data_IF_855504967225
#
_entry.id   IF_855504967225
#
_cell.length_a   1.000
_cell.length_b   1.000
_cell.length_c   1.000
_cell.angle_alpha   90.00
_cell.angle_beta   90.00
_cell.angle_gamma   90.00
#
_symmetry.space_group_name_H-M   'P 1'
#
loop_
_entity.id
_entity.type
_entity.pdbx_description
1 polymer ?
#
# COMPACT_ATOMS: atom_id res chain seq x y z
N UNK A 1 10.77 -4.25 28.62
CA UNK A 1 9.08 -4.89 28.11
C UNK A 1 8.39 -4.44 26.83
N UNK A 2 8.99 -5.07 25.51
CA UNK A 2 9.26 -4.25 24.04
C UNK A 2 9.35 -5.95 23.37
N UNK A 3 8.31 -6.59 22.91
CA UNK A 3 8.38 -7.75 22.34
C UNK A 3 7.36 -8.33 21.80
N UNK A 4 6.25 -7.28 21.50
CA UNK A 4 4.97 -8.02 21.27
C UNK A 4 4.61 -7.39 19.85
N UNK A 5 5.44 -7.17 18.74
CA UNK A 5 4.83 -7.01 17.27
C UNK A 5 6.10 -6.99 16.28
N UNK A 6 6.04 -8.21 15.99
CA UNK A 6 7.00 -8.68 14.57
C UNK A 6 5.86 -8.05 13.37
N UNK A 7 6.99 -7.14 12.74
CA UNK A 7 6.56 -6.32 10.93
C UNK A 7 7.43 -7.48 10.24
N UNK A 8 6.76 -8.17 9.65
CA UNK A 8 6.70 -8.84 8.83
C UNK A 8 7.18 -7.81 7.39
N UNK A 9 8.18 -7.57 6.66
CA UNK A 9 8.22 -7.16 5.00
C UNK A 9 8.67 -8.08 4.19
N UNK A 10 7.74 -8.32 3.30
CA UNK A 10 7.73 -9.34 2.36
C UNK A 10 8.26 -8.56 1.10
N UNK A 11 8.83 -9.52 0.55
CA UNK A 11 9.78 -9.04 -0.75
C UNK A 11 8.71 -8.85 -2.01
N UNK A 12 9.28 -7.53 -3.11
CA UNK A 12 8.40 -7.19 -4.16
C UNK A 12 7.96 -8.55 -5.36
N UNK A 13 8.84 -9.82 -5.38
CA UNK A 13 8.13 -10.43 -6.24
C UNK A 13 7.34 -11.33 -5.69
N UNK A 14 6.87 -11.59 -4.46
CA UNK A 14 5.56 -11.72 -4.02
C UNK A 14 4.40 -10.79 -4.12
N UNK A 15 4.83 -9.40 -3.80
CA UNK A 15 3.80 -8.35 -3.71
C UNK A 15 2.88 -8.49 -4.86
N UNK A 16 3.61 -8.91 -6.16
CA UNK A 16 3.00 -8.71 -7.45
C UNK A 16 2.66 -10.31 -8.20
N UNK A 17 2.97 -11.98 -7.16
CA UNK A 17 2.73 -12.47 -7.72
C UNK A 17 3.44 -13.89 -8.15
N UNK A 18 4.73 -13.42 -8.22
CA UNK A 18 5.54 -14.03 -8.99
C UNK A 18 6.32 -15.07 -7.65
N UNK A 19 6.83 -16.50 -8.29
CA UNK A 19 7.41 -17.36 -8.09
C UNK A 19 8.80 -17.08 -8.27
N UNK A 20 9.86 -16.98 -7.19
CA UNK A 20 11.67 -16.83 -7.14
C UNK A 20 11.97 -17.89 -8.32
N UNK A 21 11.23 -18.52 -9.46
CA UNK A 21 12.13 -19.25 -10.58
C UNK A 21 11.60 -18.39 -11.77
N UNK A 22 10.53 -17.28 -11.70
CA UNK A 22 10.23 -16.58 -12.77
C UNK A 22 11.14 -15.40 -13.16
N UNK A 23 11.40 -15.85 -14.46
CA UNK A 23 12.50 -14.57 -15.38
C UNK A 23 12.15 -13.40 -15.56
N UNK A 24 10.80 -13.07 -15.22
CA UNK A 24 10.54 -11.10 -14.64
C UNK A 24 11.26 -11.04 -13.30
N UNK A 25 11.39 -11.60 -12.66
CA UNK A 25 11.71 -11.52 -11.57
C UNK A 25 12.88 -11.69 -10.96
N UNK A 26 14.15 -11.96 -11.87
CA UNK A 26 15.15 -12.62 -11.76
C UNK A 26 16.20 -11.25 -10.70
N UNK A 27 15.67 -10.25 -10.72
CA UNK A 27 16.82 -9.17 -10.33
C UNK A 27 16.19 -8.82 -8.43
N UNK A 28 14.78 -9.29 -8.84
CA UNK A 28 14.06 -8.57 -7.64
C UNK A 28 13.97 -9.52 -6.62
N UNK A 29 14.30 -10.74 -6.60
CA UNK A 29 14.31 -11.79 -5.39
C UNK A 29 14.97 -11.90 -4.15
N UNK A 30 14.53 -11.54 -3.04
CA UNK A 30 15.53 -11.08 -1.54
C UNK A 30 15.84 -9.87 -1.70
N UNK A 31 15.40 -8.59 -2.59
CA UNK A 31 15.91 -7.45 -2.62
C UNK A 31 15.44 -6.66 -1.85
N UNK A 32 13.82 -6.43 -1.43
CA UNK A 32 12.91 -5.29 -0.83
C UNK A 32 12.55 -6.51 0.54
N UNK A 33 12.30 -7.41 0.63
CA UNK A 33 11.89 -8.28 1.69
C UNK A 33 12.27 -9.83 1.82
N UNK A 34 11.68 -10.42 2.37
CA UNK A 34 12.16 -12.19 2.59
C UNK A 34 10.52 -12.43 1.51
N UNK A 35 11.45 -13.49 0.82
CA UNK A 35 11.13 -14.56 -0.38
C UNK A 35 10.49 -15.60 0.45
N UNK A 36 9.07 -15.63 -0.10
CA UNK A 36 7.96 -16.90 0.61
C UNK A 36 7.17 -17.38 -1.39
N UNK A 37 7.62 -18.61 -1.69
CA UNK A 37 7.26 -19.28 -2.85
C UNK A 37 5.49 -20.39 -2.18
N UNK A 38 5.84 -20.76 -1.03
CA UNK A 38 4.90 -21.90 -0.43
C UNK A 38 5.15 -21.51 0.89
N UNK A 39 4.40 -22.35 1.78
CA UNK A 39 4.09 -22.39 3.12
C UNK A 39 5.52 -22.81 3.80
N UNK A 40 6.18 -23.84 3.04
CA UNK A 40 7.36 -24.37 3.39
C UNK A 40 8.41 -23.01 3.54
N UNK A 41 8.35 -22.05 3.56
CA UNK A 41 9.36 -21.02 3.47
C UNK A 41 8.65 -20.17 4.33
N UNK A 42 6.89 -19.75 4.78
CA UNK A 42 6.45 -19.61 5.58
C UNK A 42 6.48 -19.84 7.37
N UNK A 43 6.81 -21.39 6.87
CA UNK A 43 6.85 -22.27 8.23
C UNK A 43 8.44 -21.80 8.72
N UNK A 44 9.54 -21.89 7.96
CA UNK A 44 10.56 -21.54 7.98
C UNK A 44 10.81 -19.80 8.69
N UNK A 45 10.13 -19.01 8.19
CA UNK A 45 10.14 -18.32 8.63
C UNK A 45 9.32 -17.66 10.48
N UNK A 46 8.69 -18.54 10.53
CA UNK A 46 8.08 -18.54 11.84
C UNK A 46 8.48 -19.81 13.03
N UNK A 47 9.85 -20.42 12.88
CA UNK A 47 10.65 -21.34 12.90
C UNK A 47 10.30 -21.03 14.23
N UNK A 48 9.78 -21.77 15.36
CA UNK A 48 10.39 -21.65 16.79
C UNK A 48 9.45 -20.15 17.41
N UNK A 49 8.86 -19.59 16.72
CA UNK A 49 8.01 -17.88 16.97
C UNK A 49 6.54 -18.80 17.57
N UNK A 50 5.51 -18.41 19.21
CA UNK A 50 4.82 -18.88 18.94
C UNK A 50 3.73 -17.80 18.53
N UNK A 51 2.97 -18.50 17.22
CA UNK A 51 1.98 -17.48 16.74
C UNK A 51 0.41 -17.27 17.68
N UNK A 52 0.35 -17.75 18.72
CA UNK A 52 -0.65 -17.68 19.60
C UNK A 52 -0.60 -16.53 20.73
N UNK A 53 0.65 -16.43 20.75
CA UNK A 53 1.26 -15.04 21.79
C UNK A 53 1.54 -14.03 20.68
N UNK A 54 2.29 -13.81 19.71
CA UNK A 54 2.68 -12.85 19.23
C UNK A 54 1.58 -12.36 18.01
N UNK A 55 1.51 -10.71 18.01
CA UNK A 55 0.80 -10.22 17.09
C UNK A 55 2.03 -10.05 15.70
N UNK A 56 1.34 -10.40 14.66
CA UNK A 56 1.86 -10.20 13.34
C UNK A 56 1.21 -9.54 12.16
N UNK A 57 2.37 -8.45 11.78
CA UNK A 57 1.90 -7.33 11.23
C UNK A 57 2.29 -7.62 9.54
N UNK A 58 1.80 -8.08 8.85
CA UNK A 58 2.50 -8.30 6.83
C UNK A 58 1.31 -7.04 6.47
N UNK A 59 2.47 -6.83 5.49
CA UNK A 59 2.53 -5.64 4.76
C UNK A 59 2.43 -6.11 3.64
N UNK A 60 1.13 -6.77 2.61
CA UNK A 60 0.85 -7.44 1.50
C UNK A 60 -0.58 -7.45 0.91
N UNK A 61 -0.83 -6.63 -0.44
CA UNK A 61 -1.70 -6.63 -1.18
C UNK A 61 -2.75 -7.37 -1.99
N UNK A 62 -1.16 -7.26 -3.00
CA UNK A 62 -1.93 -8.21 -4.54
C UNK A 62 -1.78 -9.42 -4.37
N UNK A 63 -0.93 -10.30 -3.81
CA UNK A 63 -0.79 -11.81 -3.74
C UNK A 63 -1.33 -11.90 -1.81
N UNK A 64 -2.46 -10.75 -1.81
CA UNK A 64 -2.67 -11.39 -0.60
C UNK A 64 -3.61 -12.65 -0.01
N UNK A 65 -4.08 -13.31 -1.13
CA UNK A 65 -4.77 -14.63 -0.59
C UNK A 65 -3.73 -15.58 -0.45
N UNK A 66 -3.08 -15.93 -1.33
CA UNK A 66 -1.97 -16.64 -1.16
C UNK A 66 -0.89 -16.75 0.19
N UNK A 67 -0.38 -15.74 0.54
CA UNK A 67 0.71 -15.00 1.51
C UNK A 67 -0.50 -15.15 3.12
N UNK A 68 -1.66 -14.63 3.00
CA UNK A 68 -2.15 -14.66 4.15
C UNK A 68 -2.73 -16.22 4.19
N UNK A 69 -3.34 -17.56 3.24
CA UNK A 69 -3.26 -18.58 3.66
C UNK A 69 -2.21 -19.43 3.59
N UNK A 70 -0.95 -19.08 3.51
CA UNK A 70 0.60 -19.87 3.54
C UNK A 70 0.53 -19.96 5.32
N UNK A 71 0.34 -17.94 5.43
CA UNK A 71 0.52 -17.70 7.33
C UNK A 71 -0.98 -18.46 8.00
N UNK A 72 -1.82 -18.78 7.85
CA UNK A 72 -2.88 -19.45 8.32
C UNK A 72 -2.53 -21.41 8.30
N UNK A 73 -2.09 -21.76 7.13
CA UNK A 73 -1.27 -23.13 7.43
C UNK A 73 -0.04 -23.22 8.18
N UNK A 74 0.73 -22.25 7.89
CA UNK A 74 1.83 -22.58 8.77
C UNK A 74 1.76 -22.52 10.51
N UNK A 75 0.97 -21.74 10.68
CA UNK A 75 -0.04 -21.63 11.84
C UNK A 75 -0.57 -22.89 12.67
N UNK A 76 -1.44 -23.37 11.85
CA UNK A 76 -1.83 -24.64 12.20
C UNK A 76 -1.08 -25.93 11.91
N UNK A 77 -0.34 -25.86 11.25
CA UNK A 77 0.92 -27.11 11.31
C UNK A 77 2.08 -26.81 12.19
N UNK A 78 1.89 -25.52 13.39
CA UNK A 78 2.96 -25.67 14.35
C UNK A 78 1.48 -25.63 15.33
N UNK A 79 0.55 -25.69 15.18
CA UNK A 79 -0.39 -27.05 16.33
C UNK A 79 -1.07 -25.19 17.01
N UNK A 80 -1.22 -24.07 16.48
CA UNK A 80 -2.09 -22.64 16.58
C UNK A 80 -3.52 -23.11 15.56
N UNK A 81 -4.25 -22.96 16.91
CA UNK A 81 -5.26 -22.99 15.89
C UNK A 81 -5.46 -21.22 15.81
N UNK A 82 -6.26 -20.94 14.31
CA UNK A 82 -6.40 -20.12 13.92
C UNK A 82 -7.43 -18.65 14.50
N UNK A 83 -7.83 -19.55 15.20
CA UNK A 83 -8.97 -18.28 16.06
C UNK A 83 -8.11 -17.62 16.80
N UNK A 84 -6.92 -18.13 17.15
CA UNK A 84 -5.52 -17.28 18.32
C UNK A 84 -5.12 -16.49 17.61
N UNK A 85 -4.81 -16.59 16.39
CA UNK A 85 -3.85 -15.65 15.77
C UNK A 85 -4.78 -13.95 15.72
N UNK A 86 -3.67 -13.19 16.25
CA UNK A 86 -3.73 -12.24 15.80
C UNK A 86 -2.56 -11.23 15.12
N UNK A 87 -2.78 -10.26 14.66
CA UNK A 87 -2.29 -9.46 14.07
C UNK A 87 -2.83 -9.07 12.49
N UNK A 88 -1.87 -8.33 11.65
CA UNK A 88 -2.78 -6.98 10.96
C UNK A 88 -2.05 -7.97 9.19
N UNK A 89 -3.31 -7.91 8.53
CA UNK A 89 -2.83 -7.75 6.78
C UNK A 89 -3.15 -6.70 6.03
N UNK A 90 -2.15 -5.87 5.54
CA UNK A 90 -2.50 -4.40 5.15
C UNK A 90 -3.63 -5.10 4.18
N UNK A 91 -3.71 -5.51 3.46
CA UNK A 91 -5.10 -5.64 2.34
C UNK A 91 -5.69 -4.58 1.72
N UNK A 92 -5.10 -3.38 1.64
CA UNK A 92 -5.18 -2.16 0.93
C UNK A 92 -4.75 -2.22 -0.92
N UNK A 93 -6.11 -2.32 -1.45
CA UNK A 93 -5.88 -2.70 -2.43
C UNK A 93 -5.97 -0.95 -3.44
N UNK A 94 -6.75 -0.43 -2.89
CA UNK A 94 -7.41 1.00 -4.16
C UNK A 94 -5.94 1.81 -3.91
N UNK A 95 -5.31 1.83 -2.35
CA UNK A 95 -3.74 2.52 -2.89
C UNK A 95 -2.77 2.26 -3.26
N UNK A 96 -3.09 1.15 -4.01
CA UNK A 96 -2.16 0.07 -4.80
C UNK A 96 -2.27 0.70 -5.69
N UNK A 97 -3.62 0.74 -7.09
CA UNK A 97 -3.62 1.96 -8.03
C UNK A 97 -3.19 3.08 -8.31
N UNK A 98 -3.19 3.65 -6.97
CA UNK A 98 -2.85 5.16 -6.94
C UNK A 98 -1.81 5.48 -6.81
N UNK A 99 -0.58 4.76 -6.24
CA UNK A 99 0.53 5.19 -5.54
C UNK A 99 1.50 3.84 -5.22
N UNK A 100 1.14 2.80 -4.78
CA UNK A 100 1.78 1.55 -4.39
C UNK A 100 2.49 1.07 -5.61
N UNK A 101 1.48 1.03 -6.76
CA UNK A 101 1.89 -0.32 -8.04
C UNK A 101 2.53 -1.30 -7.72
N UNK A 102 1.71 -2.59 -6.90
CA UNK A 102 1.54 -3.35 -6.48
C UNK A 102 0.48 -4.13 -6.49
N UNK A 103 -0.59 -3.79 -7.37
CA UNK A 103 -1.69 -4.53 -7.41
C UNK A 103 -1.55 -5.59 -8.77
N UNK A 104 -2.26 -6.54 -8.84
CA UNK A 104 -2.11 -7.60 -10.04
C UNK A 104 -3.43 -7.84 -10.45
N UNK A 105 -4.79 -8.03 -9.84
CA UNK A 105 -6.14 -7.66 -11.14
C UNK A 105 -6.50 -6.70 -10.74
N UNK A 106 -7.50 -6.25 -11.86
CA UNK A 106 -7.97 -5.60 -12.18
C UNK A 106 -8.72 -4.61 -10.69
N UNK A 107 -9.26 -3.43 -10.61
CA UNK A 107 -10.24 -2.73 -9.16
C UNK A 107 -11.08 -4.05 -8.92
N UNK A 108 -12.20 -4.34 -9.76
CA UNK A 108 -13.37 -4.71 -9.46
C UNK A 108 -13.31 -5.96 -8.81
N UNK A 109 -12.40 -7.08 -9.32
CA UNK A 109 -11.69 -8.69 -8.55
C UNK A 109 -11.31 -8.30 -7.23
N UNK A 110 -10.39 -7.57 -7.63
CA UNK A 110 -9.72 -7.07 -6.08
C UNK A 110 -10.30 -6.45 -5.21
N UNK A 111 -11.33 -5.74 -4.85
CA UNK A 111 -12.53 -5.64 -4.14
C UNK A 111 -12.88 -6.90 -3.74
N UNK A 112 -13.45 -7.78 -4.83
CA UNK A 112 -13.91 -8.61 -4.65
C UNK A 112 -13.41 -9.87 -3.08
N UNK A 113 -11.56 -9.68 -3.64
CA UNK A 113 -10.88 -10.73 -2.74
C UNK A 113 -10.97 -10.02 -1.81
N UNK A 114 -11.30 -8.75 -1.38
CA UNK A 114 -10.88 -7.99 0.05
C UNK A 114 -12.07 -8.47 0.63
N UNK A 115 -13.34 -8.66 -0.27
CA UNK A 115 -14.79 -8.84 0.54
C UNK A 115 -14.32 -10.71 1.38
N UNK A 116 -14.23 -11.58 0.31
CA UNK A 116 -13.83 -12.80 0.63
C UNK A 116 -13.15 -12.83 2.09
N UNK A 117 -11.81 -12.16 2.10
CA UNK A 117 -11.09 -11.93 3.38
C UNK A 117 -12.14 -11.54 4.81
N UNK A 118 -12.46 -10.74 4.07
CA UNK A 118 -13.46 -9.96 5.38
C UNK A 118 -14.24 -11.40 5.75
N UNK A 119 -15.27 -11.84 4.77
CA UNK A 119 -16.20 -12.79 4.98
C UNK A 119 -15.51 -14.26 6.05
N UNK A 120 -14.40 -14.60 5.32
CA UNK A 120 -13.70 -15.45 5.95
C UNK A 120 -12.79 -15.06 7.53
N UNK A 121 -12.30 -13.87 7.76
CA UNK A 121 -11.31 -13.66 8.82
C UNK A 121 -12.50 -13.20 10.19
N UNK A 122 -14.02 -12.54 9.90
CA UNK A 122 -14.77 -12.21 10.38
C UNK A 122 -15.33 -14.04 11.19
N UNK A 123 -15.72 -15.25 10.50
CA UNK A 123 -15.72 -16.19 11.09
C UNK A 123 -14.64 -16.78 11.37
N UNK A 124 -13.57 -17.35 11.18
CA UNK A 124 -12.39 -17.83 11.53
C UNK A 124 -11.35 -17.42 12.32
N UNK A 125 -11.12 -16.02 11.87
CA UNK A 125 -9.51 -15.18 12.65
C UNK A 125 -10.80 -14.01 13.13
N UNK A 126 -11.44 -14.20 14.39
CA UNK A 126 -11.82 -13.10 14.82
C UNK A 126 -10.88 -11.79 15.88
N UNK A 127 -9.73 -12.16 16.10
CA UNK A 127 -8.89 -11.17 16.74
C UNK A 127 -7.74 -10.73 15.69
N UNK A 128 -8.19 -10.94 14.09
CA UNK A 128 -7.25 -10.61 13.22
C UNK A 128 -7.88 -9.12 12.36
N UNK A 129 -7.15 -8.30 12.12
CA UNK A 129 -6.78 -7.10 11.69
C UNK A 129 -7.51 -7.34 10.43
N UNK A 130 -7.67 -7.37 9.35
CA UNK A 130 -8.43 -7.92 8.30
C UNK A 130 -7.99 -6.91 6.88
N UNK A 131 -7.83 -5.78 7.48
CA UNK A 131 -6.77 -4.44 6.62
C UNK A 131 -6.08 -3.42 7.33
N UNK A 132 -5.67 -3.08 6.43
CA UNK A 132 -4.98 -1.59 7.27
C UNK A 132 -4.91 -0.48 6.18
N UNK A 133 -5.99 0.11 6.40
CA UNK A 133 -6.32 1.52 5.69
C UNK A 133 -5.28 2.48 5.58
N UNK A 134 -4.78 2.84 4.40
CA UNK A 134 -3.23 2.84 4.42
C UNK A 134 -3.24 4.64 3.83
N UNK A 135 -3.04 5.64 4.07
CA UNK A 135 -2.36 6.94 3.74
C UNK A 135 -0.85 7.17 3.87
N UNK A 136 -0.03 6.34 4.51
CA UNK A 136 1.08 6.36 4.54
C UNK A 136 1.72 6.58 3.07
N UNK A 137 1.45 5.68 2.00
CA UNK A 137 1.89 5.70 0.77
C UNK A 137 1.66 6.53 0.09
N UNK A 138 0.20 7.68 0.24
CA UNK A 138 -0.06 9.01 -0.46
C UNK A 138 0.89 9.45 -0.19
N UNK A 139 1.25 10.21 0.88
CA UNK A 139 1.70 10.92 1.65
C UNK A 139 3.57 11.13 1.22
N UNK A 140 3.96 9.76 0.89
CA UNK A 140 5.34 9.16 0.88
C UNK A 140 5.75 9.27 -1.51
N UNK A 141 4.26 9.26 -2.03
CA UNK A 141 3.84 9.69 -3.38
C UNK A 141 3.91 10.90 -3.57
N UNK A 142 3.76 12.13 -2.42
CA UNK A 142 3.55 13.68 -2.18
C UNK A 142 2.23 14.26 -2.40
N UNK A 143 1.39 13.49 -1.93
CA UNK A 143 0.03 13.82 -1.05
C UNK A 143 0.31 14.76 0.14
N UNK A 144 -0.64 16.27 0.28
CA UNK A 144 -0.62 16.27 1.52
C UNK A 144 -1.14 15.90 2.43
N UNK A 145 -1.39 16.67 3.70
CA UNK A 145 -2.35 15.80 4.61
C UNK A 145 -3.92 15.93 4.94
N UNK A 146 -4.14 16.71 3.84
CA UNK A 146 -6.02 16.74 3.83
C UNK A 146 -5.99 15.70 2.28
N UNK A 147 -5.10 15.89 1.41
CA UNK A 147 -5.55 14.71 0.36
C UNK A 147 -5.34 13.54 0.90
N UNK A 148 -4.03 12.68 1.99
CA UNK A 148 -3.69 11.67 2.61
C UNK A 148 -5.14 11.10 2.91
N UNK A 149 -5.66 12.24 4.04
CA UNK A 149 -6.81 11.80 4.84
C UNK A 149 -7.77 11.53 4.66
N UNK A 150 -8.27 12.30 3.50
CA UNK A 150 -9.47 12.20 2.59
C UNK A 150 -10.00 10.69 1.51
N UNK A 151 -8.32 10.45 1.39
CA UNK A 151 -8.38 9.63 0.25
C UNK A 151 -8.82 8.19 1.25
N UNK A 152 -7.99 8.22 2.00
CA UNK A 152 -7.67 7.20 3.11
C UNK A 152 -9.40 7.06 4.20
N UNK A 153 -9.99 7.93 4.17
CA UNK A 153 -10.94 7.60 4.87
C UNK A 153 -12.04 7.38 3.66
N UNK A 154 -12.34 8.27 2.75
CA UNK A 154 -12.79 7.39 1.46
C UNK A 154 -12.80 6.22 0.97
N UNK A 155 -11.91 5.56 0.87
CA UNK A 155 -11.29 4.03 0.94
C UNK A 155 -11.82 3.68 1.96
N UNK A 156 -11.55 3.75 2.99
CA UNK A 156 -12.47 3.20 4.15
C UNK A 156 -13.68 2.99 4.10
N UNK A 157 -14.26 3.50 3.62
CA UNK A 157 -16.24 4.15 3.35
C UNK A 157 -16.49 2.67 2.18
N UNK A 158 -15.43 3.08 1.29
CA UNK A 158 -15.59 1.89 -0.16
C UNK A 158 -15.20 0.29 0.75
N UNK A 159 -14.18 0.39 1.72
CA UNK A 159 -14.35 -1.41 2.04
C UNK A 159 -15.48 -1.55 3.11
N UNK A 160 -15.80 -0.77 3.89
CA UNK A 160 -17.40 -0.97 4.54
C UNK A 160 -18.38 -1.40 3.95
N UNK A 161 -18.27 -0.68 2.48
CA UNK A 161 -19.30 -1.13 1.41
C UNK A 161 -19.27 -2.04 1.27
N UNK A 162 -17.85 -2.37 0.99
CA UNK A 162 -17.36 -3.88 0.36
C UNK A 162 -17.60 -4.59 1.41
N UNK A 163 -17.55 -5.09 2.69
CA UNK A 163 -17.96 -5.87 3.87
C UNK A 163 -19.53 -6.07 3.49
N UNK A 164 -20.22 -5.49 3.77
CA UNK A 164 -21.44 -5.24 3.87
C UNK A 164 -21.96 -6.28 2.12
N UNK A 165 -21.18 -5.88 1.22
CA UNK A 165 -21.72 -6.57 -0.12
C UNK A 165 -21.26 -8.14 0.09
N UNK A 166 -20.34 -8.27 0.83
CA UNK A 166 -20.13 -9.40 1.17
C UNK A 166 -20.91 -10.26 2.05
N UNK A 167 -22.27 -9.48 2.54
CA UNK A 167 -23.28 -10.37 3.35
C UNK A 167 -22.77 -9.81 5.10
N UNK A 168 -21.92 -9.16 5.84
CA UNK A 168 -21.66 -8.82 6.85
C UNK A 168 -22.53 -6.93 7.41
N UNK A 169 -22.78 -7.53 8.26
CA UNK A 169 -22.82 -6.24 9.30
C UNK A 169 -21.63 -5.35 9.86
N UNK A 170 -22.04 -4.10 9.27
CA UNK A 170 -20.79 -2.69 10.12
C UNK A 170 -20.41 -3.93 10.93
N UNK A 171 -20.90 -4.20 12.42
CA UNK A 171 -20.25 -4.16 13.69
C UNK A 171 -19.42 -5.79 13.47
N UNK A 172 -19.71 -6.07 12.38
CA UNK A 172 -19.07 -7.80 12.96
C UNK A 172 -17.75 -7.59 12.43
N UNK A 173 -17.28 -6.66 11.37
CA UNK A 173 -15.86 -6.18 10.98
C UNK A 173 -15.08 -4.81 11.27
N UNK A 174 -15.97 -3.70 11.38
CA UNK A 174 -15.73 -2.81 11.83
C UNK A 174 -14.42 -2.67 12.70
N UNK A 175 -14.77 -3.21 13.42
CA UNK A 175 -13.86 -3.54 15.00
C UNK A 175 -12.68 -4.26 14.60
N UNK A 176 -12.76 -4.12 13.55
CA UNK A 176 -10.87 -5.14 13.25
C UNK A 176 -10.50 -4.16 11.82
N UNK A 177 -11.01 -2.80 11.46
CA UNK A 177 -10.66 -1.92 10.71
C UNK A 177 -9.29 -1.33 11.60
N UNK A 178 -8.34 -1.35 10.54
CA UNK A 178 -7.20 -0.22 11.22
C UNK A 178 -6.37 0.85 10.26
N UNK A 179 -6.31 1.70 10.64
CA UNK A 179 -5.17 2.69 9.83
C UNK A 179 -4.34 2.47 9.37
N UNK A 180 -3.37 3.36 9.06
CA UNK A 180 -2.48 3.69 8.84
C UNK A 180 -1.69 5.35 7.82
N UNK A 181 -1.26 5.98 8.78
CA UNK A 181 -0.96 7.34 8.28
C UNK A 181 0.40 7.17 8.08
N UNK A 182 1.27 7.84 7.82
CA UNK A 182 2.44 8.80 7.38
C UNK A 182 2.58 9.82 8.68
N UNK A 183 3.83 10.28 9.08
CA UNK A 183 4.06 11.73 9.76
C UNK A 183 5.17 12.51 9.46
N UNK A 184 4.76 13.80 8.39
CA UNK A 184 6.12 14.39 7.72
C UNK A 184 6.65 15.67 8.99
N UNK A 185 6.90 16.10 8.20
CA UNK A 185 7.71 17.54 9.25
C UNK A 185 6.77 18.91 9.64
N UNK A 186 5.47 19.17 9.34
CA UNK A 186 4.91 19.51 9.71
C UNK A 186 3.83 19.41 10.48
N UNK A 187 4.77 19.83 11.94
CA UNK A 187 4.65 19.12 13.46
C UNK A 187 2.66 19.50 13.67
N UNK A 188 2.20 20.51 13.37
CA UNK A 188 1.27 20.78 13.86
C UNK A 188 0.02 20.22 12.73
N UNK A 189 0.46 19.97 11.67
CA UNK A 189 -1.00 19.70 10.71
C UNK A 189 -1.28 18.55 11.23
N UNK A 190 0.40 17.55 11.00
CA UNK A 190 -0.11 16.23 11.67
C UNK A 190 -0.69 15.82 12.72
N UNK A 191 -0.81 16.36 13.50
CA UNK A 191 -1.22 16.34 15.13
C UNK A 191 -2.85 16.69 14.93
N UNK A 192 -3.47 17.80 14.07
CA UNK A 192 -4.62 17.98 13.31
C UNK A 192 -5.03 16.84 12.48
N UNK A 193 -4.45 16.35 11.27
CA UNK A 193 -4.87 15.48 10.90
C UNK A 193 -5.75 13.95 11.56
N UNK A 194 -4.24 13.74 12.42
CA UNK A 194 -5.17 12.54 13.32
C UNK A 194 -6.37 12.52 14.26
N UNK A 195 -6.13 13.87 14.54
CA UNK A 195 -7.60 14.08 15.32
C UNK A 195 -8.69 14.72 14.34
N UNK A 196 -8.80 15.31 13.44
CA UNK A 196 -10.13 15.60 12.14
C UNK A 196 -9.97 14.08 11.75
N UNK A 197 -9.15 13.19 11.38
CA UNK A 197 -9.39 11.81 10.92
C UNK A 197 -10.53 10.73 11.91
N UNK A 198 -10.35 10.84 13.11
CA UNK A 198 -10.51 10.20 14.27
C UNK A 198 -12.53 11.04 14.08
N UNK A 199 -12.19 11.83 13.61
CA UNK A 199 -13.84 12.32 14.22
C UNK A 199 -14.56 12.49 13.06
N UNK A 200 -13.75 12.80 11.72
CA UNK A 200 -14.47 12.43 10.32
C UNK A 200 -14.77 11.09 10.24
N UNK A 201 -13.94 10.01 10.36
CA UNK A 201 -14.38 8.48 10.74
C UNK A 201 -16.01 8.31 11.48
N UNK A 202 -15.73 9.01 12.70
CA UNK A 202 -16.89 8.62 13.33
C UNK A 202 -18.38 8.72 13.06
N UNK A 203 -18.35 10.13 12.56
CA UNK A 203 -19.16 10.98 11.69
C UNK A 203 -19.82 9.90 10.51
N UNK A 204 -18.85 9.71 9.30
CA UNK A 204 -19.19 9.11 8.31
C UNK A 204 -19.94 7.64 8.71
N UNK A 205 -19.21 7.20 9.41
CA UNK A 205 -19.62 5.60 9.69
C UNK A 205 -21.31 5.66 10.42
N UNK A 206 -21.28 6.17 11.31
CA UNK A 206 -22.54 7.00 12.29
C UNK A 206 -23.45 7.45 10.96
N UNK A 207 -23.28 8.17 9.98
CA UNK A 207 -24.28 8.84 9.17
C UNK A 207 -24.39 7.94 8.16
N UNK A 208 -23.46 6.54 7.52
CA UNK A 208 -23.71 6.03 6.21
C UNK A 208 -24.02 4.17 6.49
N UNK A 209 -23.69 4.01 8.07
CA UNK A 209 -24.36 2.23 8.28
C UNK A 209 -24.80 2.14 9.48
N UNK A 210 -24.89 3.33 10.36
CA UNK A 210 -25.60 3.13 11.85
C UNK A 210 -25.29 2.20 12.58
N UNK A 211 -24.09 2.63 12.66
CA UNK A 211 -23.50 1.05 13.66
C UNK A 211 -24.05 0.88 15.39
N UNK A 212 -24.43 -0.39 15.48
CA UNK A 212 -24.39 -0.38 17.14
C UNK A 212 -24.02 -0.29 18.28
N UNK A 213 -22.75 -1.26 17.66
CA UNK A 213 -21.21 -0.73 18.26
C UNK A 213 -20.54 0.21 18.54
N UNK A 214 -20.40 0.91 19.82
CA UNK A 214 -19.07 2.37 19.62
C UNK A 214 -18.29 1.52 19.33
N UNK A 215 -17.89 0.59 19.63
CA UNK A 215 -16.17 -0.05 18.96
C UNK A 215 -16.46 0.19 17.29
N UNK A 216 -17.11 0.25 16.51
CA UNK A 216 -17.45 0.63 14.86
C UNK A 216 -17.01 1.78 14.41
N UNK A 217 -17.06 3.34 15.83
CA UNK A 217 -16.91 4.48 15.08
C UNK A 217 -14.92 4.64 15.02
N UNK A 218 -14.57 3.78 16.18
CA UNK A 218 -13.43 4.00 16.53
C UNK A 218 -12.16 3.83 15.37
N UNK A 219 -11.98 4.80 15.06
CA UNK A 219 -10.30 5.18 14.28
C UNK A 219 -9.07 4.66 15.05
N UNK A 220 -8.71 3.13 14.44
CA UNK A 220 -7.40 2.55 15.50
C UNK A 220 -6.69 2.61 14.59
N UNK A 221 -5.05 3.61 14.95
CA UNK A 221 -4.21 3.66 13.68
C UNK A 221 -2.90 3.01 14.69
N UNK A 222 -2.08 2.79 13.48
CA UNK A 222 -0.44 2.50 13.20
C UNK A 222 -0.18 3.71 12.71
N UNK A 223 1.56 4.84 13.05
CA UNK A 223 1.41 5.66 12.70
C UNK A 223 3.38 5.24 12.85
N UNK A 224 4.12 5.23 11.60
CA UNK A 224 5.38 5.46 11.70
C UNK A 224 6.22 7.09 11.68
N UNK A 225 6.50 7.15 12.58
CA UNK A 225 7.67 8.28 12.85
C UNK A 225 9.05 7.36 13.75
N UNK A 226 9.85 8.71 14.13
CA UNK A 226 11.26 8.33 14.76
C UNK A 226 11.59 7.54 15.65
N UNK A 227 12.29 6.92 16.41
CA UNK A 227 11.87 5.72 17.40
C UNK A 227 12.63 6.62 18.69
N UNK A 228 13.07 7.87 19.40
CA UNK A 228 13.93 8.04 20.11
C UNK A 228 13.33 9.07 21.61
N UNK A 229 12.04 9.59 21.39
CA UNK A 229 11.25 10.50 22.33
C UNK A 229 9.66 9.69 23.09
N UNK A 230 10.20 9.13 24.25
CA UNK A 230 9.24 9.01 25.31
C UNK A 230 9.57 9.61 26.55
N UNK A 231 8.46 10.63 27.12
CA UNK A 231 8.56 10.97 28.51
C UNK A 231 6.87 10.99 28.88
N UNK A 232 6.56 11.33 30.21
CA UNK A 232 5.19 11.57 31.15
C UNK A 232 4.06 11.55 30.20
N UNK A 233 3.02 11.38 30.59
CA UNK A 233 2.09 11.18 29.76
C UNK A 233 0.65 11.89 30.13
N UNK A 234 0.21 13.09 29.28
CA UNK A 234 -0.97 13.60 29.63
C UNK A 234 -1.81 13.60 27.94
N UNK A 235 -2.97 12.46 28.09
CA UNK A 235 -4.19 12.64 27.17
C UNK A 235 -4.37 13.51 26.41
N UNK A 236 -4.30 13.73 25.34
CA UNK A 236 -4.31 14.79 24.25
C UNK A 236 -4.20 16.13 24.88
N UNK A 237 -2.80 16.59 25.14
CA UNK A 237 -2.20 17.80 25.69
C UNK A 237 -2.50 19.19 24.85
N UNK A 238 -2.75 18.69 23.49
CA UNK A 238 -3.35 20.01 22.85
C UNK A 238 -4.71 20.54 22.74
N UNK A 239 -5.49 19.66 23.68
CA UNK A 239 -7.02 19.86 23.82
C UNK A 239 -7.13 21.34 24.51
N UNK A 240 -7.98 21.77 23.29
CA UNK A 240 -8.48 23.29 23.69
C UNK A 240 -7.69 24.47 23.24
N UNK A 241 -6.70 23.68 22.66
CA UNK A 241 -5.66 25.12 21.79
C UNK A 241 -6.29 25.82 21.21
N UNK A 242 -6.86 26.93 21.02
CA UNK A 242 -7.06 28.02 20.14
C UNK A 242 -7.06 27.33 18.47
N UNK A 243 -5.43 27.68 18.41
CA UNK A 243 -4.49 27.41 17.12
C UNK A 243 -4.95 25.67 16.45
N UNK A 244 -4.78 24.49 17.54
CA UNK A 244 -5.03 23.31 17.18
C UNK A 244 -6.54 23.50 16.82
N UNK A 245 -7.07 23.10 17.90
CA UNK A 245 -8.93 22.90 17.14
C UNK A 245 -9.41 23.65 16.27
N UNK A 246 -8.91 25.58 15.55
CA UNK A 246 -9.21 25.45 14.40
C UNK A 246 -8.43 25.19 13.38
N UNK A 247 -7.59 24.48 13.34
CA UNK A 247 -6.62 23.48 12.05
C UNK A 247 -7.18 22.48 12.16
N UNK A 248 -7.86 21.69 13.26
CA UNK A 248 -8.52 20.26 13.15
C UNK A 248 -9.94 20.53 12.35
N UNK A 249 -10.37 21.71 12.46
CA UNK A 249 -11.54 22.09 12.31
C UNK A 249 -11.29 22.24 10.62
N UNK A 250 -10.23 23.32 10.31
CA UNK A 250 -10.05 23.25 9.03
C UNK A 250 -9.84 21.91 8.00
N UNK A 251 -9.18 21.39 8.48
CA UNK A 251 -8.94 20.12 7.90
C UNK A 251 -10.10 18.86 7.77
N UNK A 252 -10.30 19.12 8.62
CA UNK A 252 -11.67 18.34 8.49
C UNK A 252 -12.43 18.71 7.54
N UNK A 253 -13.09 20.27 7.35
CA UNK A 253 -13.65 20.61 5.74
C UNK A 253 -13.53 20.60 5.05
N UNK A 254 -12.37 21.08 4.55
CA UNK A 254 -11.45 20.57 3.71
C UNK A 254 -11.37 18.99 3.03
N UNK A 255 -11.24 17.76 3.39
CA UNK A 255 -11.19 16.73 3.63
C UNK A 255 -13.05 15.82 3.15
N UNK A 256 -13.29 16.54 3.77
CA UNK A 256 -14.78 16.65 3.58
C UNK A 256 -15.44 16.86 2.36
N UNK A 257 -14.73 18.03 1.90
CA UNK A 257 -15.22 18.53 0.72
C UNK A 257 -14.72 17.50 -0.54
N UNK A 258 -13.43 17.02 -0.26
CA UNK A 258 -12.81 15.93 -1.35
C UNK A 258 -13.71 14.56 -1.14
N UNK A 259 -14.08 13.91 -0.13
CA UNK A 259 -14.73 12.93 0.22
C UNK A 259 -16.76 13.27 -1.04
N UNK A 260 -16.90 14.45 -0.60
CA UNK A 260 -18.00 14.91 -1.65
C UNK A 260 -17.39 14.69 -2.68
N UNK A 261 -16.73 15.12 -3.67
CA UNK A 261 -16.67 15.40 -5.00
C UNK A 261 -16.42 13.82 -5.43
N UNK A 262 -15.63 12.69 -3.68
CA UNK A 262 -15.62 11.15 -4.14
C UNK A 262 -16.88 10.86 -4.72
N UNK A 263 -17.61 10.95 -2.90
CA UNK A 263 -18.94 10.59 -3.61
C UNK A 263 -19.99 10.81 -5.06
N UNK A 264 -19.72 12.16 -5.50
CA UNK A 264 -20.48 12.39 -6.81
C UNK A 264 -19.67 11.79 -8.15
N UNK A 265 -18.68 11.34 -7.98
CA UNK A 265 -18.45 10.29 -8.73
C UNK A 265 -18.23 8.97 -8.67
N UNK A 266 -19.17 8.45 -7.61
CA UNK A 266 -19.80 7.38 -7.18
C UNK A 266 -18.89 6.21 -6.55
N UNK A 267 -17.93 6.78 -5.74
CA UNK A 267 -17.34 6.24 -4.89
C UNK A 267 -15.68 6.56 -4.86
N UNK A 268 -15.13 5.92 -4.14
CA UNK A 268 -13.86 6.22 -4.00
C UNK A 268 -13.12 4.75 -5.05
N UNK A 269 -13.71 3.83 -5.51
CA UNK A 269 -12.95 2.85 -6.16
C UNK A 269 -13.19 3.28 -7.77
N UNK A 270 -14.62 4.26 -8.42
CA UNK A 270 -14.72 4.86 -9.31
C UNK A 270 -13.76 5.96 -9.96
N UNK A 271 -13.44 6.84 -8.20
CA UNK A 271 -12.39 7.76 -8.18
C UNK A 271 -11.30 7.42 -8.54
N UNK A 272 -10.68 6.29 -7.95
CA UNK A 272 -9.20 5.42 -8.50
C UNK A 272 -9.42 5.05 -9.97
N UNK A 273 -10.40 4.35 -10.48
CA UNK A 273 -10.73 4.04 -11.96
C UNK A 273 -10.41 5.00 -13.24
N UNK A 274 -11.28 6.31 -12.52
CA UNK A 274 -10.64 7.69 -13.44
C UNK A 274 -9.63 8.04 -13.71
N UNK A 275 -9.09 7.69 -12.49
CA UNK A 275 -7.40 8.39 -11.99
C UNK A 275 -7.22 9.61 -11.65
N UNK A 276 -8.84 10.21 -11.43
CA UNK A 276 -8.43 11.60 -10.56
C UNK A 276 -6.95 11.77 -9.72
N UNK A 277 -7.39 10.36 -8.35
CA UNK A 277 -6.70 10.47 -7.35
C UNK A 277 -5.37 10.57 -7.90
N UNK A 278 -4.51 9.63 -8.06
CA UNK A 278 -3.59 9.33 -8.82
C UNK A 278 -2.53 11.03 -9.57
N UNK A 279 -3.53 11.56 -10.21
CA UNK A 279 -3.13 13.28 -10.69
C UNK A 279 -3.19 13.60 -9.80
N UNK A 280 -4.04 14.40 -8.67
CA UNK A 280 -3.89 14.85 -7.67
C UNK A 280 -2.73 14.88 -6.78
N UNK A 281 -2.68 13.39 -6.12
CA UNK A 281 -1.31 13.22 -5.95
C UNK A 281 -0.20 13.72 -6.35
N UNK A 282 0.41 13.49 -8.16
CA UNK A 282 1.05 13.52 -8.66
C UNK A 282 1.36 15.12 -8.62
N UNK A 283 0.27 16.14 -8.96
CA UNK A 283 0.24 16.96 -8.88
C UNK A 283 0.79 18.10 -7.87
N UNK A 284 0.38 17.51 -6.43
CA UNK A 284 1.00 17.65 -5.01
C UNK A 284 2.60 17.48 -5.35
N UNK A 285 3.18 16.38 -5.34
CA UNK A 285 4.39 15.94 -5.41
C UNK A 285 5.23 17.08 -6.76
N UNK A 286 4.84 17.50 -7.50
CA UNK A 286 5.12 18.10 -8.48
C UNK A 286 5.76 19.53 -7.84
N UNK A 287 4.30 20.27 -7.67
CA UNK A 287 4.50 21.49 -6.79
C UNK A 287 5.55 21.59 -5.45
N UNK A 288 5.55 20.33 -5.00
CA UNK A 288 6.46 19.81 -3.70
C UNK A 288 7.75 20.17 -4.20
N UNK A 289 8.08 19.08 -5.05
CA UNK A 289 9.63 19.47 -6.18
C UNK A 289 10.00 20.96 -6.19
N UNK A 290 9.22 21.30 -6.76
CA UNK A 290 9.36 22.77 -7.63
C UNK A 290 9.51 23.88 -6.40
N UNK A 291 9.26 24.01 -5.09
CA UNK A 291 9.37 24.35 -4.15
C UNK A 291 10.88 24.31 -3.42
N UNK A 292 10.98 22.65 -3.75
CA UNK A 292 12.50 22.15 -3.04
C UNK A 292 13.35 22.90 -4.14
N UNK A 293 12.99 22.82 -4.95
CA UNK A 293 14.28 23.52 -6.25
C UNK A 293 14.36 24.99 -6.11
N UNK A 294 13.46 25.45 -5.83
CA UNK A 294 13.38 26.91 -6.03
C UNK A 294 13.47 27.60 -4.58
N UNK A 295 14.02 26.47 -3.46
CA UNK A 295 14.37 26.92 -2.30
C UNK A 295 13.39 27.60 -1.44
N UNK A 296 12.62 27.38 -1.48
CA UNK A 296 11.00 28.18 -0.93
C UNK A 296 11.25 27.32 0.39
N UNK A 297 10.95 25.62 -0.04
CA UNK A 297 10.93 24.58 0.52
C UNK A 297 12.76 24.48 1.12
N UNK A 298 12.65 24.77 2.23
CA UNK A 298 14.21 24.50 3.09
C UNK A 298 14.61 23.02 3.63
N UNK A 299 15.33 22.58 2.60
CA UNK A 299 15.96 20.80 2.94
C UNK A 299 17.30 20.69 3.64
N UNK A 300 17.79 20.81 5.08
CA UNK A 300 19.36 21.34 5.55
C UNK A 300 20.19 20.19 5.36
N UNK A 301 21.22 20.45 4.81
CA UNK A 301 22.31 19.69 4.04
C UNK A 301 21.83 19.40 2.50
N UNK A 302 20.86 20.14 1.67
CA UNK A 302 20.41 19.11 0.76
C UNK A 302 20.23 20.38 -0.46
N UNK A 303 19.70 21.20 0.18
CA UNK A 303 19.20 22.67 -0.98
C UNK A 303 19.68 24.28 -0.40
N UNK A 304 19.83 24.06 1.53
CA UNK A 304 20.70 24.76 2.07
C UNK A 304 21.78 24.39 2.69
N UNK A 305 22.57 25.21 3.87
CA UNK A 305 23.50 24.29 4.50
C UNK A 305 24.23 22.95 4.23
N UNK A 306 24.74 23.18 3.15
CA UNK A 306 25.33 21.71 2.05
C UNK A 306 26.72 21.17 2.93
N UNK A 307 27.20 20.77 3.57
CA UNK A 307 28.54 20.27 3.58
C UNK A 307 29.39 20.30 2.17
N UNK A 308 30.50 20.43 2.26
CA UNK A 308 31.87 20.29 1.36
C UNK A 308 32.00 18.89 1.32
N UNK A 309 31.94 18.16 1.92
CA UNK A 309 32.12 16.43 1.46
C UNK A 309 31.36 15.78 2.74
N UNK A 310 30.45 14.51 2.24
CA UNK A 310 29.50 13.96 2.37
C UNK A 310 30.38 12.59 3.14
N UNK A 311 29.86 11.90 4.66
CA UNK A 311 30.69 11.15 4.83
C UNK A 311 30.37 9.54 4.17
N UNK A 312 30.83 9.05 4.29
CA UNK A 312 30.71 7.67 3.10
C UNK A 312 29.53 6.43 4.28
N UNK A 313 28.81 5.93 3.56
CA UNK A 313 28.31 5.23 4.58
C UNK A 313 28.00 3.24 4.40
N UNK A 314 28.32 2.96 4.92
CA UNK A 314 27.82 1.32 4.31
C UNK A 314 26.47 1.30 4.30
N UNK A 315 26.31 0.48 3.05
CA UNK A 315 24.94 0.06 2.98
C UNK A 315 24.89 -1.65 2.76
N UNK A 316 23.79 -1.95 3.64
CA UNK A 316 23.44 -3.45 3.43
C UNK A 316 23.63 -4.00 1.70
N UNK A 317 24.15 -4.63 1.41
CA UNK A 317 24.04 -5.70 0.22
C UNK A 317 23.37 -7.20 0.34
N UNK A 318 22.46 -7.54 -0.35
CA UNK A 318 21.69 -8.50 0.01
C UNK A 318 22.58 -9.41 -1.90
N UNK A 319 23.03 -10.57 -1.17
CA UNK A 319 23.34 -11.57 -2.47
C UNK A 319 22.23 -11.99 -2.81
N UNK A 320 21.66 -11.45 -3.92
CA UNK A 320 20.24 -11.88 -5.09
C UNK A 320 20.27 -13.23 -5.52
N UNK A 321 21.73 -13.64 -5.76
CA UNK A 321 21.92 -14.58 -6.54
C UNK A 321 21.94 -15.94 -5.79
N UNK A 322 22.68 -16.19 -4.74
CA UNK A 322 22.77 -16.74 -3.47
C UNK A 322 20.65 -17.00 -3.30
N UNK A 323 19.82 -16.07 -2.64
CA UNK A 323 18.72 -16.49 -2.42
C UNK A 323 18.40 -16.97 -3.83
N UNK A 324 18.18 -16.45 -4.37
CA UNK A 324 17.08 -16.86 -5.45
C UNK A 324 18.03 -18.43 -6.24
N UNK A 325 18.92 -19.10 -6.02
CA UNK A 325 19.52 -20.53 -6.38
C UNK A 325 18.82 -21.25 -5.04
N UNK A 326 18.45 -20.11 -3.84
CA UNK A 326 17.86 -21.46 -2.67
C UNK A 326 16.70 -21.54 -2.89
N UNK A 327 16.22 -20.51 -3.19
CA UNK A 327 14.52 -20.38 -3.38
C UNK A 327 14.01 -21.21 -4.86
N UNK A 328 14.60 -21.35 -5.93
CA UNK A 328 14.32 -22.38 -6.80
C UNK A 328 14.86 -23.99 -6.28
N UNK A 329 16.11 -23.79 -5.33
CA UNK A 329 16.04 -25.78 -4.58
C UNK A 329 14.87 -26.03 -4.25
N UNK A 330 14.62 -24.89 -3.11
CA UNK A 330 12.97 -25.06 -2.39
C UNK A 330 11.78 -25.38 -3.73
N UNK A 331 11.82 -24.65 -4.16
CA UNK A 331 10.65 -24.99 -5.35
C UNK A 331 10.32 -26.26 -6.04
N UNK A 332 11.29 -26.35 -6.19
CA UNK A 332 11.79 -27.89 -7.32
C UNK A 332 11.84 -29.14 -6.25
N UNK A 333 12.21 -29.21 -5.43
CA UNK A 333 11.78 -29.98 -4.27
C UNK A 333 10.51 -30.21 -3.59
N UNK A 334 9.80 -29.02 -3.75
CA UNK A 334 8.38 -29.05 -2.90
C UNK A 334 7.04 -29.73 -4.42
N UNK A 335 7.64 -29.31 -5.38
CA UNK A 335 6.76 -29.33 -6.77
C UNK A 335 7.05 -31.27 -6.81
N UNK A 336 8.47 -31.36 -6.81
CA UNK A 336 8.83 -32.93 -6.42
C UNK A 336 8.09 -33.76 -6.12
N UNK A 337 7.89 -33.65 -4.40
CA UNK A 337 7.62 -34.11 -3.11
C UNK A 337 5.97 -34.29 -2.83
N UNK A 338 5.40 -33.10 -3.51
CA UNK A 338 3.56 -32.89 -2.95
C UNK A 338 2.96 -33.62 -3.83
N UNK A 339 2.23 -34.09 -3.40
CA UNK A 339 0.81 -34.44 -4.41
C UNK A 339 -0.11 -33.78 -5.03
N UNK A 340 0.72 -34.30 -6.65
CA UNK A 340 0.18 -33.36 -7.91
C UNK A 340 -1.49 -33.39 -8.67
N UNK A 341 -2.29 -34.49 -7.81
CA UNK A 341 -3.78 -34.77 -7.79
C UNK A 341 -4.22 -33.95 -7.12
N UNK A 342 -3.61 -33.66 -6.09
CA UNK A 342 -4.20 -32.93 -5.01
C UNK A 342 -4.25 -31.28 -5.01
N UNK A 343 -2.93 -31.10 -5.63
CA UNK A 343 -2.50 -29.45 -5.94
C UNK A 343 -3.47 -29.16 -7.27
N UNK A 344 -3.28 -29.79 -8.05
CA UNK A 344 -4.06 -29.77 -9.38
C UNK A 344 -5.66 -29.02 -9.27
N UNK A 345 -6.61 -30.34 -8.36
CA UNK A 345 -7.51 -30.22 -7.90
C UNK A 345 -7.62 -28.96 -7.12
N UNK A 346 -6.69 -28.87 -5.92
CA UNK A 346 -7.59 -27.48 -5.35
C UNK A 346 -6.64 -26.00 -6.48
N UNK A 347 -5.86 -26.15 -7.45
CA UNK A 347 -5.96 -25.00 -8.24
C UNK A 347 -7.05 -24.72 -9.09
N UNK A 348 -7.42 -25.81 -9.64
CA UNK A 348 -8.92 -25.96 -10.48
C UNK A 348 -10.21 -25.51 -9.65
N UNK A 349 -9.89 -25.29 -8.12
CA UNK A 349 -11.27 -25.40 -7.24
C UNK A 349 -10.88 -23.90 -7.05
N UNK A 350 -10.03 -22.98 -7.52
CA UNK A 350 -9.58 -21.46 -6.96
C UNK A 350 -10.33 -21.07 -8.49
N UNK A 351 -9.73 -21.40 -9.39
CA UNK A 351 -10.09 -20.93 -10.76
C UNK A 351 -11.31 -20.50 -11.00
N UNK A 352 -11.93 -21.99 -10.57
CA UNK A 352 -13.96 -22.31 -10.30
C UNK A 352 -14.57 -21.18 -9.30
N UNK A 353 -13.90 -21.47 -8.41
CA UNK A 353 -14.11 -20.28 -7.23
C UNK A 353 -14.19 -18.81 -7.61
N UNK A 354 -13.17 -18.61 -8.13
CA UNK A 354 -12.88 -16.95 -9.01
C UNK A 354 -14.09 -16.40 -10.13
N UNK A 355 -14.52 -17.69 -10.85
CA UNK A 355 -15.31 -17.64 -12.06
C UNK A 355 -16.75 -17.74 -11.28
N UNK A 356 -17.03 -17.93 -10.21
CA UNK A 356 -18.45 -18.10 -9.44
C UNK A 356 -18.27 -16.72 -7.99
N UNK A 357 -19.04 -17.76 -7.34
CA UNK A 357 -18.92 -16.88 -5.92
C UNK A 357 -18.48 -17.66 -4.78
N UNK A 358 -17.50 -18.84 -5.19
CA UNK A 358 -16.53 -19.37 -3.86
C UNK A 358 -15.77 -18.75 -2.88
N UNK A 359 -15.46 -18.79 -1.85
CA UNK A 359 -14.86 -17.60 -0.97
C UNK A 359 -13.02 -17.91 -1.29
N UNK A 360 -12.68 -17.11 -1.56
CA UNK A 360 -11.19 -17.69 -2.58
C UNK A 360 -10.32 -17.90 -1.36
N UNK A 361 -10.11 -16.86 -0.32
CA UNK A 361 -9.79 -17.24 1.13
C UNK A 361 -9.74 -18.82 1.26
N UNK A 362 -10.91 -19.18 1.58
CA UNK A 362 -11.08 -20.70 2.12
C UNK A 362 -10.31 -21.79 1.32
N UNK A 363 -10.75 -21.55 -0.22
CA UNK A 363 -9.78 -22.42 -1.58
C UNK A 363 -8.73 -22.08 -1.03
N UNK A 364 -7.79 -20.94 -1.21
CA UNK A 364 -6.58 -20.81 -1.08
C UNK A 364 -6.05 -21.40 0.31
N UNK A 365 -6.57 -21.53 1.42
CA UNK A 365 -6.06 -22.63 2.24
C UNK A 365 -6.07 -23.55 1.83
N UNK A 366 -6.97 -24.35 1.47
CA UNK A 366 -6.23 -25.97 0.66
C UNK A 366 -5.55 -25.62 -0.65
N UNK A 367 -5.21 -24.60 -1.05
CA UNK A 367 -4.18 -24.80 -2.11
C UNK A 367 -3.02 -25.09 -1.26
N UNK A 368 -2.57 -24.43 -0.44
CA UNK A 368 -1.51 -23.72 0.58
C UNK A 368 -0.87 -25.24 1.05
N UNK A 369 -2.06 -26.21 1.87
CA UNK A 369 -2.02 -27.25 2.27
C UNK A 369 -1.44 -28.52 1.35
N UNK A 370 -1.85 -27.79 0.15
CA UNK A 370 -1.50 -28.57 -1.08
C UNK A 370 -0.57 -28.33 -1.40
N UNK A 371 0.66 -27.87 -0.91
CA UNK A 371 1.61 -27.15 -1.47
C UNK A 371 1.58 -26.50 -2.74
N UNK A 372 0.66 -25.66 -2.89
CA UNK A 372 0.70 -25.08 -4.28
C UNK A 372 1.72 -23.44 -3.63
N UNK A 373 2.35 -22.87 -4.67
CA UNK A 373 2.84 -21.57 -4.83
C UNK A 373 2.03 -20.50 -4.86
N UNK A 374 2.73 -19.58 -4.14
CA UNK A 374 2.40 -18.29 -4.45
C UNK A 374 1.75 -17.86 -5.85
N UNK A 375 2.73 -18.41 -6.81
CA UNK A 375 2.70 -18.06 -8.42
C UNK A 375 1.29 -18.99 -8.98
N UNK A 376 1.46 -20.12 -8.33
CA UNK A 376 0.27 -21.33 -9.01
C UNK A 376 -1.01 -21.15 -8.48
N UNK A 377 -0.99 -20.15 -7.22
CA UNK A 377 -2.65 -19.38 -6.79
C UNK A 377 -3.18 -18.61 -7.09
N UNK A 378 -1.95 -17.50 -7.42
CA UNK A 378 -2.24 -16.31 -8.22
C UNK A 378 -2.62 -16.85 -9.93
N UNK A 379 -1.94 -17.19 -10.24
CA UNK A 379 -2.32 -18.08 -11.43
C UNK A 379 -3.55 -18.17 -12.04
N UNK A 380 -4.05 -18.92 -10.97
CA UNK A 380 -5.18 -19.92 -11.22
C UNK A 380 -6.55 -18.68 -10.98
N UNK A 381 -6.45 -17.52 -10.06
CA UNK A 381 -6.99 -16.53 -10.23
C UNK A 381 -7.10 -15.49 -11.60
N UNK A 382 -5.83 -15.16 -12.17
CA UNK A 382 -5.98 -14.62 -12.78
C UNK A 382 -6.40 -15.26 -14.62
N UNK A 383 -6.62 -16.26 -14.51
CA UNK A 383 -6.97 -17.06 -15.63
C UNK A 383 -8.83 -16.13 -15.95
N UNK A 384 -9.05 -15.75 -15.03
CA UNK A 384 -10.56 -15.43 -14.82
C UNK A 384 -10.14 -14.07 -14.60
N UNK A 385 -9.54 -13.64 -13.85
CA UNK A 385 -9.70 -11.97 -13.26
C UNK A 385 -8.77 -11.27 -14.17
N UNK A 386 -8.50 -11.75 -15.03
CA UNK A 386 -7.00 -11.07 -15.85
C UNK A 386 -6.17 -10.02 -15.24
N UNK A 387 -5.12 -9.70 -16.11
CA UNK A 387 -3.91 -8.86 -15.40
C UNK A 387 -4.70 -7.05 -15.48
N UNK A 388 -4.72 -6.18 -14.53
CA UNK A 388 -4.35 -4.75 -14.59
C UNK A 388 -3.71 -4.31 -15.63
N UNK A 389 -4.03 -3.24 -16.24
CA UNK A 389 -2.78 -2.48 -16.68
C UNK A 389 -3.58 -0.88 -16.91
N UNK A 390 -2.41 0.16 -15.82
CA UNK A 390 -2.91 1.20 -16.09
C UNK A 390 -2.77 2.10 -16.93
N UNK A 391 -3.86 2.56 -17.22
CA UNK A 391 -3.71 3.57 -18.12
C UNK A 391 -3.16 4.81 -17.00
N UNK A 392 -2.34 5.54 -17.81
CA UNK A 392 -1.47 6.86 -17.30
C UNK A 392 -1.69 7.74 -17.69
N UNK A 393 -1.97 8.75 -17.07
CA UNK A 393 -2.13 10.55 -17.24
C UNK A 393 -1.01 10.99 -16.72
N UNK A 394 -0.59 12.46 -17.11
CA UNK A 394 0.64 13.15 -17.04
C UNK A 394 0.19 14.13 -16.61
N UNK A 395 0.85 14.81 -15.42
CA UNK A 395 0.21 16.23 -14.83
C UNK A 395 1.10 16.65 -15.85
N UNK A 396 0.93 18.33 -16.75
CA UNK A 396 1.82 19.04 -16.88
C UNK A 396 1.25 20.35 -16.53
N UNK A 397 2.34 21.58 -16.52
CA UNK A 397 2.34 23.33 -16.04
C UNK A 397 2.37 23.09 -14.55
N UNK A 398 2.09 22.36 -13.66
CA UNK A 398 2.25 22.00 -12.56
C UNK A 398 3.71 22.38 -11.69
N UNK A 399 4.81 22.14 -11.86
CA UNK A 399 6.15 22.05 -11.65
C UNK A 399 6.27 23.37 -11.62
N UNK A 400 6.24 24.27 -13.20
CA UNK A 400 6.97 25.22 -13.43
C UNK A 400 5.75 26.94 -13.15
N UNK A 401 4.47 26.34 -12.91
CA UNK A 401 3.90 27.49 -12.39
C UNK A 401 4.41 27.73 -10.90
N UNK A 402 4.32 26.38 -9.80
CA UNK A 402 4.56 26.38 -8.67
C UNK A 402 6.30 27.33 -8.65
N UNK A 403 7.55 26.93 -9.61
CA UNK A 403 8.92 27.27 -9.53
C UNK A 403 8.62 28.59 -9.61
N UNK A 404 7.54 29.24 -10.40
CA UNK A 404 7.94 30.79 -10.54
C UNK A 404 8.82 31.42 -11.30
N UNK A 405 8.92 32.32 -11.80
CA UNK A 405 9.31 33.20 -12.95
C UNK A 405 10.89 33.27 -12.49
N UNK A 406 11.99 32.49 -12.91
CA UNK A 406 13.84 32.62 -12.90
C UNK A 406 14.21 32.60 -14.16
N UNK A 407 15.80 33.37 -13.50
CA UNK A 407 16.62 33.48 -14.52
C UNK A 407 17.09 32.28 -15.53
N UNK A 408 16.92 30.94 -13.77
CA UNK A 408 17.32 29.75 -14.63
C UNK A 408 16.71 29.12 -15.70
N UNK A 409 15.35 28.85 -15.21
CA UNK A 409 13.89 28.55 -15.83
C UNK A 409 14.23 29.22 -17.36
N UNK A 410 14.24 30.06 -17.25
CA UNK A 410 14.04 31.52 -18.32
C UNK A 410 15.27 30.69 -19.37
N UNK A 411 16.58 30.71 -19.20
CA UNK A 411 17.75 29.71 -19.51
C UNK A 411 17.95 28.68 -19.99
N UNK A 412 17.54 27.98 -19.70
CA UNK A 412 17.01 25.96 -19.95
C UNK A 412 16.17 26.15 -20.99
N UNK A 413 15.19 26.84 -20.81
CA UNK A 413 14.02 26.92 -21.70
C UNK A 413 14.45 27.56 -23.40
N UNK A 414 15.33 28.36 -23.03
CA UNK A 414 16.07 29.25 -24.78
C UNK A 414 17.10 27.93 -25.00
N UNK A 415 17.59 27.13 -24.11
CA UNK A 415 18.85 25.86 -24.72
C UNK A 415 17.94 24.87 -25.42
N UNK A 416 16.10 24.72 -24.48
CA UNK A 416 16.29 23.82 -25.62
C UNK A 416 15.21 24.49 -26.88
N UNK A 417 15.08 25.82 -26.84
CA UNK A 417 14.32 26.35 -28.12
C UNK A 417 15.90 26.13 -29.02
N UNK A 418 17.26 26.39 -28.68
CA UNK A 418 18.34 26.44 -29.66
C UNK A 418 18.47 25.03 -29.92
N UNK A 419 18.06 24.16 -29.45
CA UNK A 419 18.18 22.93 -29.49
C UNK A 419 17.00 22.31 -31.05
N UNK A 420 16.14 22.74 -30.22
CA UNK A 420 14.72 22.47 -31.45
C UNK A 420 15.05 23.01 -32.69
N UNK A 421 15.99 24.50 -33.01
CA UNK A 421 16.30 25.32 -33.81
C UNK A 421 17.43 24.35 -34.77
N UNK A 422 18.22 24.04 -34.16
CA UNK A 422 19.04 23.60 -34.49
C UNK A 422 19.06 21.76 -35.86
N UNK A 423 18.03 21.32 -34.41
CA UNK A 423 17.92 19.67 -34.90
C UNK A 423 16.62 19.57 -35.93
N UNK A 424 15.74 20.47 -35.94
CA UNK A 424 14.30 20.44 -36.33
C UNK A 424 13.49 19.49 -35.68
N UNK A 425 13.75 19.37 -34.13
CA UNK A 425 12.78 18.38 -32.94
C UNK A 425 12.94 18.93 -31.67
N UNK A 426 12.30 18.78 -30.93
CA UNK A 426 12.76 19.01 -29.42
C UNK A 426 13.59 17.90 -29.15
N UNK A 427 14.00 17.89 -27.92
CA UNK A 427 15.03 16.79 -27.04
C UNK A 427 13.55 15.90 -26.71
N UNK A 428 14.06 14.16 -26.93
CA UNK A 428 13.38 13.35 -26.94
C UNK A 428 13.97 12.75 -25.88
N UNK A 429 13.10 12.06 -24.70
CA UNK A 429 13.72 11.79 -23.44
C UNK A 429 12.33 10.33 -22.78
N UNK A 430 13.18 9.56 -22.70
CA UNK A 430 12.37 7.93 -22.34
C UNK A 430 12.72 8.45 -20.99
N UNK A 431 11.74 8.11 -20.20
CA UNK A 431 11.98 7.66 -18.61
C UNK A 431 11.56 6.61 -18.42
N UNK A 432 12.17 5.38 -17.85
CA UNK A 432 11.58 3.90 -18.06
C UNK A 432 11.74 3.54 -16.41
N UNK A 433 11.34 2.39 -16.31
CA UNK A 433 11.11 1.73 -15.13
C UNK A 433 11.53 0.45 -15.51
N UNK A 434 12.49 -0.58 -15.01
CA UNK A 434 12.41 -1.41 -15.27
C UNK A 434 12.41 -2.98 -14.01
N UNK A 435 12.13 -4.16 -14.17
CA UNK A 435 11.64 -4.74 -13.49
C UNK A 435 10.28 -4.72 -12.93
N UNK A 436 10.36 -4.74 -11.31
CA UNK A 436 8.77 -4.78 -10.95
C UNK A 436 9.09 -3.57 -9.96
N UNK A 437 9.69 -2.69 -9.99
CA UNK A 437 9.90 -1.25 -9.02
C UNK A 437 8.60 -0.72 -9.65
N UNK A 438 7.69 -0.32 -8.55
CA UNK A 438 6.68 0.29 -8.44
C UNK A 438 6.58 1.87 -8.18
N UNK A 439 7.71 2.10 -7.74
CA UNK A 439 8.56 3.74 -7.39
C UNK A 439 8.61 4.35 -8.71
N UNK A 440 7.04 5.45 -8.70
CA UNK A 440 7.03 6.41 -10.00
C UNK A 440 7.80 7.86 -9.49
N UNK A 441 7.13 8.39 -8.40
CA UNK A 441 7.39 9.97 -7.93
C UNK A 441 8.44 10.05 -8.93
N UNK A 442 9.27 9.63 -8.31
CA UNK A 442 10.75 10.59 -8.88
C UNK A 442 10.82 10.85 -10.82
N UNK A 443 10.22 9.33 -11.31
CA UNK A 443 10.00 9.41 -12.40
C UNK A 443 9.19 10.22 -13.50
N UNK A 444 8.13 10.19 -12.22
CA UNK A 444 7.09 11.36 -12.67
C UNK A 444 6.75 12.58 -12.83
N UNK A 445 7.65 13.02 -11.48
CA UNK A 445 8.54 14.37 -11.61
C UNK A 445 9.09 14.78 -12.67
N UNK A 446 10.24 14.10 -13.17
CA UNK A 446 11.19 14.09 -13.70
C UNK A 446 10.59 14.71 -15.14
N UNK A 447 9.49 13.63 -15.87
CA UNK A 447 8.49 13.64 -16.66
C UNK A 447 7.73 14.88 -17.02
N UNK A 448 7.29 15.32 -15.69
CA UNK A 448 6.55 16.67 -15.95
C UNK A 448 7.55 17.46 -16.08
N UNK A 449 8.26 17.35 -14.79
CA UNK A 449 9.37 18.85 -14.75
C UNK A 449 10.13 19.18 -16.03
N UNK A 450 10.73 18.17 -17.36
CA UNK A 450 11.01 18.11 -18.67
C UNK A 450 10.06 18.86 -19.49
N UNK A 451 8.82 18.10 -19.39
CA UNK A 451 7.78 18.42 -20.37
C UNK A 451 7.57 19.97 -20.41
N UNK A 452 7.45 20.79 -18.99
CA UNK A 452 6.97 21.80 -18.77
C UNK A 452 8.57 22.87 -19.28
N UNK A 453 9.43 22.08 -19.49
CA UNK A 453 10.27 23.11 -20.15
C UNK A 453 10.92 22.65 -21.84
N UNK A 454 10.26 21.88 -22.49
CA UNK A 454 10.21 21.93 -23.61
C UNK A 454 10.53 20.56 -24.23
#
# INVERSE_FOLDING_TARGET
MLKETNVMSLERSLLIRYDSDNPRVYGDVGMAGVAVDSVEDMKQLFDGIPLDKMSVSMTMNGAVIPVLAMYVVAAEESGVDRSKLTGTIQNDILKEFMVRNTYIYPPEPSMRIIGDIFAYTSKEMPKWNSISISGYHMQEAGADAVLEMAFTIADGIQYCETGINAGLTIDQFAPRLSFFWGIGMNFYMEIAKMRAARRLWAHLINERFQPKSSKSLMLRTHSQTSGWSLTEQVADPWGGSYMMESLTDEIYDKAMEIIREIDELGGMAKAVASGMTKLRIEEAAAKKQARIDSGKDIIVGVNKYRLDKETKVDVLHVDNKKVREQQIAKLEHIRKTRDPQRAKAALEAIEKGAASNGNLMELAVEASRARCSVGEISDAMEKVFTRYAAVNRMVSGAYKSEFGETSELSQVMERVKQFAAKEGRQPRMMVAKMGQDGHDRGAKVVATGFADLG
#
